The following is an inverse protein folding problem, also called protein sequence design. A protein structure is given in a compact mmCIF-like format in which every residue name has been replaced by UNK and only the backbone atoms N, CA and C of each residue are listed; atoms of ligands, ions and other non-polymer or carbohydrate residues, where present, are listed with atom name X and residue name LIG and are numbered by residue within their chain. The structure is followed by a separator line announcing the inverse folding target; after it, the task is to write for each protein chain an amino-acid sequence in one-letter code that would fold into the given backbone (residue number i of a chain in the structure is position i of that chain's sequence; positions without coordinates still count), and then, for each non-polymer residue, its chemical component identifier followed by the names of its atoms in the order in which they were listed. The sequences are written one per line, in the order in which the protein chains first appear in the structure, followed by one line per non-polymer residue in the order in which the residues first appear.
data_IF_666239045600
#
_entry.id   IF_666239045600
#
_cell.length_a   1.000
_cell.length_b   1.000
_cell.length_c   1.000
_cell.angle_alpha   90.00
_cell.angle_beta   90.00
_cell.angle_gamma   90.00
#
_symmetry.space_group_name_H-M   'P 1'
#
loop_
_entity.id
_entity.type
_entity.pdbx_description
1 polymer ?
#
# COMPACT_ATOMS: atom_id res chain seq x y z
N UNK A 1 -12.76 9.11 -16.27
CA UNK A 1 -11.92 8.17 -17.13
C UNK A 1 -11.61 7.27 -16.30
N UNK A 2 -11.47 6.22 -17.62
CA UNK A 2 -11.62 4.86 -17.74
C UNK A 2 -10.55 3.68 -17.40
N UNK A 3 -10.92 2.50 -16.97
CA UNK A 3 -10.14 1.36 -16.77
C UNK A 3 -9.96 0.69 -15.38
N UNK A 4 -10.37 -0.10 -14.85
CA UNK A 4 -9.89 -1.27 -13.31
C UNK A 4 -8.85 -1.68 -14.56
N UNK A 5 -8.02 -1.14 -14.06
CA UNK A 5 -6.70 -1.29 -14.53
C UNK A 5 -6.45 -2.68 -13.89
N UNK A 6 -6.00 -4.16 -14.83
CA UNK A 6 -5.46 -5.77 -14.44
C UNK A 6 -4.45 -5.23 -14.06
N UNK A 7 -4.29 -5.53 -12.43
CA UNK A 7 -3.35 -5.38 -11.86
C UNK A 7 -2.29 -6.58 -12.59
N UNK A 8 -1.04 -6.25 -12.97
CA UNK A 8 -0.22 -7.02 -13.14
C UNK A 8 0.73 -7.11 -12.28
N UNK A 9 1.21 -8.20 -11.26
CA UNK A 9 2.60 -8.33 -10.63
C UNK A 9 2.25 -7.46 -9.23
N UNK A 10 0.50 -7.75 -8.54
CA UNK A 10 0.60 -7.34 -7.44
C UNK A 10 1.74 -7.51 -6.44
N UNK A 11 2.66 -8.67 -6.17
CA UNK A 11 3.58 -8.58 -5.46
C UNK A 11 4.78 -7.58 -5.59
N UNK A 12 4.77 -7.13 -6.67
CA UNK A 12 5.93 -6.15 -6.83
C UNK A 12 4.99 -4.40 -6.83
N UNK A 13 4.19 -4.52 -6.88
CA UNK A 13 2.97 -3.05 -6.34
C UNK A 13 3.37 -3.49 -4.85
N UNK A 14 2.98 -4.50 -3.87
CA UNK A 14 2.98 -4.60 -2.58
C UNK A 14 4.33 -4.30 -2.33
N UNK A 15 5.59 -4.78 -2.32
CA UNK A 15 6.75 -4.25 -2.26
C UNK A 15 7.02 -2.77 -2.29
N UNK A 16 6.50 -1.92 -3.62
CA UNK A 16 6.75 -0.60 -3.92
C UNK A 16 5.79 -0.01 -2.52
N UNK A 17 4.72 -0.26 -2.68
CA UNK A 17 3.60 0.44 -1.82
C UNK A 17 4.61 0.55 0.16
N UNK A 18 4.84 -0.44 0.28
CA UNK A 18 5.72 -0.98 1.24
C UNK A 18 7.00 0.20 1.55
N UNK A 19 7.86 0.28 0.29
CA UNK A 19 9.26 1.27 -0.06
C UNK A 19 8.47 2.48 0.45
N UNK A 20 7.47 3.24 -0.49
CA UNK A 20 6.91 3.97 -0.30
C UNK A 20 5.97 4.85 0.79
N UNK A 21 5.31 4.05 1.12
CA UNK A 21 4.51 4.20 2.65
C UNK A 21 5.56 4.00 3.56
N UNK A 22 7.00 3.20 3.87
CA UNK A 22 7.81 3.56 4.97
C UNK A 22 8.63 5.13 4.89
N UNK A 23 9.11 4.95 3.44
CA UNK A 23 9.87 6.61 3.41
C UNK A 23 8.72 7.84 3.86
N UNK A 24 7.45 7.61 3.58
CA UNK A 24 6.30 8.44 3.46
C UNK A 24 6.07 9.05 5.23
N UNK A 25 5.90 7.75 5.79
CA UNK A 25 5.80 7.21 7.33
C UNK A 25 7.52 8.26 7.84
N UNK A 26 8.30 8.09 7.32
CA UNK A 26 9.77 8.92 8.19
C UNK A 26 9.85 10.12 7.69
N UNK A 27 9.25 10.57 6.59
CA UNK A 27 9.03 12.44 6.79
C UNK A 27 8.38 12.72 7.10
N UNK A 28 6.86 12.11 7.90
CA UNK A 28 5.98 12.42 8.13
C UNK A 28 6.79 12.37 9.96
N UNK A 29 7.86 11.59 10.20
CA UNK A 29 8.70 11.40 11.87
C UNK A 29 8.46 10.40 12.03
N UNK A 30 7.49 9.34 11.39
CA UNK A 30 6.58 8.09 11.75
C UNK A 30 7.73 7.34 11.70
N UNK A 31 8.53 6.56 12.94
CA UNK A 31 9.68 4.89 12.42
C UNK A 31 8.63 3.67 12.28
N UNK A 32 8.37 3.49 11.54
CA UNK A 32 7.73 2.32 11.22
C UNK A 32 8.48 1.28 11.69
N UNK A 33 7.92 0.05 12.53
CA UNK A 33 8.73 -1.26 13.01
C UNK A 33 9.26 -2.13 11.38
N UNK A 34 10.72 -2.12 11.74
CA UNK A 34 11.30 -2.40 10.57
C UNK A 34 11.00 -4.57 10.44
N UNK A 35 9.88 -4.55 11.06
CA UNK A 35 10.23 -6.48 11.87
C UNK A 35 9.66 -6.79 10.52
N UNK A 36 9.09 -8.44 10.88
CA UNK A 36 9.01 -9.08 9.88
C UNK A 36 7.67 -8.65 8.33
N UNK A 37 7.66 -9.40 7.18
CA UNK A 37 7.30 -8.66 5.85
C UNK A 37 5.61 -8.51 6.18
N UNK A 38 5.04 -9.28 6.63
CA UNK A 38 3.82 -8.99 7.14
C UNK A 38 3.14 -7.87 8.08
N UNK A 39 4.30 -7.67 9.31
CA UNK A 39 3.95 -6.53 9.75
C UNK A 39 4.28 -5.09 9.39
N UNK A 40 5.07 -5.37 8.47
CA UNK A 40 5.85 -3.97 7.71
C UNK A 40 4.97 -3.42 7.10
N UNK A 41 3.94 -4.46 6.54
CA UNK A 41 2.72 -4.16 5.60
C UNK A 41 1.20 -3.82 6.24
N UNK A 42 1.20 -4.23 7.48
CA UNK A 42 0.04 -3.84 8.10
C UNK A 42 0.39 -2.70 9.01
N UNK A 43 2.08 -1.56 8.93
CA UNK A 43 2.04 -0.60 9.40
C UNK A 43 2.08 0.23 8.77
N UNK A 44 2.51 0.36 7.40
CA UNK A 44 1.84 0.63 6.34
C UNK A 44 0.84 1.01 5.94
N UNK A 45 0.08 0.17 5.69
CA UNK A 45 -1.35 -0.16 5.24
C UNK A 45 -1.94 1.06 6.85
N UNK A 46 -1.91 0.94 8.06
CA UNK A 46 -2.14 1.56 9.30
C UNK A 46 -1.80 3.33 9.37
N UNK A 47 -0.63 3.44 8.56
CA UNK A 47 -0.20 4.45 8.29
C UNK A 47 -1.37 5.48 7.60
N UNK A 48 -1.43 4.96 6.36
CA UNK A 48 -1.90 5.33 4.81
C UNK A 48 -3.44 5.40 5.13
N UNK A 49 -3.77 4.79 6.25
CA UNK A 49 -4.76 5.09 6.53
C UNK A 49 -4.93 6.20 7.62
N UNK A 50 -4.48 6.11 8.56
CA UNK A 50 -4.07 7.31 9.43
C UNK A 50 -4.05 8.68 8.47
N UNK A 51 -3.01 8.65 7.39
CA UNK A 51 -2.88 9.78 6.99
C UNK A 51 -4.30 10.30 5.43
N UNK A 52 -5.29 9.48 5.52
CA UNK A 52 -6.48 9.20 4.65
C UNK A 52 -6.00 9.10 3.52
N UNK A 53 -4.83 8.71 2.78
CA UNK A 53 -4.35 7.88 1.66
C UNK A 53 -5.09 6.58 1.06
N UNK A 54 -5.38 6.10 1.98
CA UNK A 54 -6.61 4.91 1.95
C UNK A 54 -7.47 4.68 2.24
N UNK A 55 -8.90 4.36 1.70
CA UNK A 55 -9.41 3.78 2.72
C UNK A 55 -9.76 2.44 3.64
N UNK A 56 -9.98 2.54 4.47
CA UNK A 56 -9.53 1.47 5.97
C UNK A 56 -10.86 0.28 5.16
N UNK A 57 -10.39 -0.38 5.53
CA UNK A 57 -11.31 -2.20 5.11
C UNK A 57 -11.85 -2.41 6.19
N UNK A 58 -13.31 -2.80 5.92
CA UNK A 58 -14.13 -3.22 7.10
C UNK A 58 -13.55 -4.21 8.33
N UNK A 59 -13.83 -4.45 8.85
CA UNK A 59 -13.62 -5.34 10.17
C UNK A 59 -12.93 -6.90 9.99
N UNK A 60 -14.20 -6.95 9.31
CA UNK A 60 -14.69 -8.72 8.84
C UNK A 60 -13.66 -8.97 7.41
N UNK A 61 -12.95 -7.74 6.86
CA UNK A 61 -11.78 -7.86 5.45
C UNK A 61 -10.53 -7.70 5.92
N UNK A 62 -10.24 -7.40 7.19
CA UNK A 62 -8.84 -6.54 7.93
C UNK A 62 -8.04 -8.06 7.83
N UNK A 63 -7.72 -8.65 6.78
CA UNK A 63 -7.08 -9.72 6.69
C UNK A 63 -5.48 -9.62 5.96
N UNK A 64 -4.48 -10.60 5.98
CA UNK A 64 -2.95 -10.11 5.52
C UNK A 64 -3.30 -9.82 4.04
N UNK A 65 -4.25 -10.66 3.19
CA UNK A 65 -4.28 -10.85 1.59
C UNK A 65 -4.96 -9.09 1.10
N UNK A 66 -6.07 -9.07 1.98
CA UNK A 66 -6.87 -7.81 1.87
C UNK A 66 -6.04 -6.54 1.63
N UNK A 67 -5.39 -6.38 2.63
CA UNK A 67 -4.24 -5.35 3.37
C UNK A 67 -3.16 -5.16 1.95
N UNK A 68 -2.91 -6.24 1.70
CA UNK A 68 -1.84 -6.01 0.65
C UNK A 68 -2.40 -5.48 -0.50
N UNK A 69 -3.65 -6.66 -1.38
CA UNK A 69 -4.45 -6.06 -2.09
C UNK A 69 -4.65 -4.46 -2.37
N UNK A 70 -4.70 -3.72 -1.04
CA UNK A 70 -5.00 -2.14 -0.57
C UNK A 70 -4.02 -1.79 -1.27
N UNK A 71 -2.85 -1.99 -0.81
CA UNK A 71 -1.76 -1.17 -0.93
C UNK A 71 -1.12 -1.21 -2.17
N UNK A 72 -1.59 -2.48 -3.02
CA UNK A 72 -1.20 -2.57 -4.43
C UNK A 72 -2.19 -1.93 -5.51
N UNK A 73 -3.67 -1.34 -5.00
CA UNK A 73 -4.41 -0.71 -5.66
C UNK A 73 -3.77 0.64 -5.09
N UNK A 74 -3.49 1.35 -4.04
CA UNK A 74 -3.22 2.61 -3.61
C UNK A 74 -1.82 2.76 -4.32
N UNK A 75 -0.60 1.72 -4.95
CA UNK A 75 0.50 2.17 -5.47
C UNK A 75 0.17 2.08 -7.14
N UNK A 76 -0.39 1.51 -7.46
CA UNK A 76 -1.21 1.56 -8.81
C UNK A 76 -1.86 3.06 -9.37
N UNK A 77 -2.68 3.69 -8.07
CA UNK A 77 -2.98 4.72 -8.23
C UNK A 77 -2.14 6.25 -8.02
N UNK A 78 -1.11 6.10 -7.01
CA UNK A 78 -0.11 6.74 -6.89
C UNK A 78 1.08 7.01 -8.19
N UNK A 79 1.33 5.49 -8.79
CA UNK A 79 1.74 4.89 -10.46
C UNK A 79 1.49 6.12 -11.31
N UNK A 80 2.51 6.99 -12.22
CA UNK A 80 2.11 7.48 -13.45
C UNK A 80 1.07 6.75 -14.39
N UNK A 81 0.81 6.93 -15.60
CA UNK A 81 -0.17 6.39 -15.89
C UNK A 81 0.74 5.36 -17.39
N UNK A 82 2.75 5.98 -17.38
CA UNK A 82 3.34 5.71 -17.96
C UNK A 82 4.64 4.81 -17.33
N UNK A 83 4.08 4.30 -16.28
CA UNK A 83 4.96 2.94 -15.63
C UNK A 83 4.47 1.75 -15.82
N UNK A 84 5.69 1.17 -15.91
CA UNK A 84 5.49 -0.21 -16.83
C UNK A 84 4.85 -1.02 -15.38
N UNK A 85 4.96 -0.66 -14.52
CA UNK A 85 3.99 -1.70 -13.13
C UNK A 85 2.49 -1.19 -13.07
N UNK A 86 1.90 -0.12 -13.82
CA UNK A 86 0.98 0.20 -14.08
C UNK A 86 0.05 -0.88 -15.18
#
# INVERSE_FOLDING_TARGET
MSKTAKIHNEDKLVKKAIEVGLKMAKMQGIDLPSSTGPLKAQGVYLFLVGVNQITPLPDNKLDGPNIKHRLALWMHSVLPDNDPLK
#
